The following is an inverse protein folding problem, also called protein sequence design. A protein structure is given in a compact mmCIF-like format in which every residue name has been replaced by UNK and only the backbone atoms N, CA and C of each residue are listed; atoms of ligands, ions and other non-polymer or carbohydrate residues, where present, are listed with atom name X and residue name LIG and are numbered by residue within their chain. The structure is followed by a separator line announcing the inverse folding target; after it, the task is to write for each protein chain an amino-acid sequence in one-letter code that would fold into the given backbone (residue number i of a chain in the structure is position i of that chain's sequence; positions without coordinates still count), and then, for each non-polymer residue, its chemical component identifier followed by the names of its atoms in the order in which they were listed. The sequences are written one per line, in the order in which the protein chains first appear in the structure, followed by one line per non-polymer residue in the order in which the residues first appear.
data_IF_182771716753
#
_entry.id   IF_182771716753
#
_cell.length_a   1.000
_cell.length_b   1.000
_cell.length_c   1.000
_cell.angle_alpha   90.00
_cell.angle_beta   90.00
_cell.angle_gamma   90.00
#
_symmetry.space_group_name_H-M   'P 1'
#
loop_
_entity.id
_entity.type
_entity.pdbx_description
1 polymer ?
#
# COMPACT_ATOMS: atom_id res chain seq x y z
N UNK A 1 9.15 3.50 -26.29
CA UNK A 1 10.78 3.59 -25.88
C UNK A 1 11.62 1.91 -25.72
N UNK A 2 12.84 2.52 -26.19
CA UNK A 2 13.83 1.21 -27.13
C UNK A 2 14.24 0.45 -25.71
N UNK A 3 13.79 -0.64 -25.83
CA UNK A 3 14.59 -1.86 -24.98
C UNK A 3 16.59 -1.53 -25.19
N UNK A 4 16.97 -1.04 -24.60
CA UNK A 4 18.48 -0.47 -24.06
C UNK A 4 19.09 -1.50 -23.35
N UNK A 5 19.75 -2.81 -24.31
CA UNK A 5 19.92 -3.97 -23.62
C UNK A 5 21.57 -3.32 -23.04
N UNK A 6 22.25 -3.66 -22.01
CA UNK A 6 23.47 -3.85 -21.89
C UNK A 6 24.65 -4.60 -22.11
N UNK A 7 25.32 -4.21 -22.61
CA UNK A 7 26.37 -5.32 -23.20
C UNK A 7 27.77 -5.11 -22.14
N UNK A 8 28.79 -6.06 -21.80
CA UNK A 8 30.30 -6.01 -21.42
C UNK A 8 30.54 -4.93 -21.48
N UNK A 9 31.66 -4.18 -21.35
CA UNK A 9 32.76 -3.48 -21.67
C UNK A 9 31.97 -1.81 -21.99
N UNK A 10 30.27 -1.72 -21.78
CA UNK A 10 29.63 -0.39 -21.24
C UNK A 10 29.89 0.33 -19.92
N UNK A 11 30.03 1.28 -19.65
CA UNK A 11 29.90 2.09 -18.83
C UNK A 11 28.59 2.45 -18.53
N UNK A 12 28.16 2.07 -17.66
CA UNK A 12 26.64 2.11 -17.03
C UNK A 12 26.66 3.04 -15.94
N UNK A 13 25.49 4.68 -16.16
CA UNK A 13 25.43 4.85 -14.86
C UNK A 13 23.94 4.52 -13.88
N UNK A 14 24.83 3.87 -12.77
CA UNK A 14 23.71 3.65 -12.23
C UNK A 14 23.21 4.54 -11.00
N UNK A 15 21.50 4.71 -10.72
CA UNK A 15 21.22 5.62 -9.77
C UNK A 15 22.13 5.49 -8.23
N UNK A 16 22.02 6.11 -7.62
CA UNK A 16 23.08 6.37 -6.52
C UNK A 16 24.26 6.19 -6.45
N UNK A 17 24.52 6.34 -7.68
CA UNK A 17 26.46 5.89 -7.74
C UNK A 17 27.12 7.01 -8.70
N UNK A 18 27.68 7.66 -7.64
CA UNK A 18 28.45 9.18 -8.42
C UNK A 18 29.23 8.75 -8.99
N UNK A 19 29.99 7.76 -9.75
CA UNK A 19 30.44 7.52 -11.27
C UNK A 19 29.92 6.31 -12.11
N UNK A 20 29.99 6.66 -13.19
CA UNK A 20 29.75 4.85 -13.72
C UNK A 20 30.44 3.92 -13.64
N UNK A 21 29.77 2.50 -13.56
CA UNK A 21 30.28 1.57 -13.38
C UNK A 21 30.58 0.99 -15.08
N UNK A 22 31.83 0.41 -15.16
CA UNK A 22 32.14 -0.63 -16.44
C UNK A 22 31.65 -1.72 -15.65
N UNK A 23 30.63 -2.19 -17.14
CA UNK A 23 30.13 -3.29 -16.91
C UNK A 23 30.94 -4.53 -17.20
N UNK A 24 31.42 -5.34 -16.68
CA UNK A 24 32.34 -6.82 -16.53
C UNK A 24 31.72 -7.40 -16.21
N UNK A 25 32.47 -9.13 -15.52
CA UNK A 25 31.99 -10.36 -15.37
C UNK A 25 32.36 -10.12 -13.69
N UNK A 26 33.22 -9.92 -13.32
CA UNK A 26 33.35 -9.06 -12.26
C UNK A 26 32.56 -8.07 -11.35
N UNK A 27 32.08 -7.24 -11.84
CA UNK A 27 30.79 -6.32 -11.82
C UNK A 27 29.84 -5.96 -11.89
N UNK A 28 29.08 -7.18 -12.30
CA UNK A 28 27.91 -7.55 -12.80
C UNK A 28 26.67 -7.29 -11.64
N UNK A 29 27.59 -7.92 -10.66
CA UNK A 29 26.66 -8.70 -9.23
C UNK A 29 26.23 -7.12 -8.67
N UNK A 30 27.01 -6.12 -8.56
CA UNK A 30 26.55 -4.80 -7.70
C UNK A 30 25.35 -3.92 -8.80
N UNK A 31 25.31 -3.77 -9.79
CA UNK A 31 24.40 -3.40 -10.80
C UNK A 31 22.74 -4.17 -10.76
N UNK A 32 23.21 -5.49 -10.67
CA UNK A 32 21.91 -6.25 -10.42
C UNK A 32 21.07 -6.06 -9.37
N UNK A 33 22.21 -6.45 -8.06
CA UNK A 33 21.34 -6.26 -6.45
C UNK A 33 20.88 -4.77 -6.52
N UNK A 34 21.67 -3.78 -7.15
CA UNK A 34 21.23 -2.33 -7.00
C UNK A 34 19.91 -2.03 -8.05
N UNK A 35 19.81 -2.95 -8.61
CA UNK A 35 18.77 -2.28 -9.84
C UNK A 35 17.67 -3.19 -9.20
N UNK A 36 17.80 -4.28 -8.88
CA UNK A 36 16.81 -5.41 -8.01
C UNK A 36 16.27 -4.28 -6.78
N UNK A 37 16.94 -4.01 -6.12
CA UNK A 37 16.77 -3.00 -4.88
C UNK A 37 15.90 -1.94 -5.18
N UNK A 38 15.93 -1.48 -6.66
CA UNK A 38 15.72 -0.14 -7.36
C UNK A 38 14.13 -0.23 -7.49
N UNK A 39 13.70 -1.58 -7.94
CA UNK A 39 12.63 -1.61 -8.46
C UNK A 39 11.77 -2.26 -7.50
N UNK A 40 12.22 -3.06 -6.35
CA UNK A 40 11.40 -3.66 -5.21
C UNK A 40 10.89 -1.73 -4.45
N UNK A 41 12.28 -1.05 -4.27
CA UNK A 41 11.39 0.40 -4.05
C UNK A 41 10.72 1.02 -4.25
N UNK A 42 10.77 0.96 -6.03
CA UNK A 42 9.54 2.03 -6.61
C UNK A 42 8.73 1.33 -6.93
N UNK A 43 8.77 -0.39 -7.02
CA UNK A 43 7.12 -0.91 -6.90
C UNK A 43 6.50 -0.79 -5.23
N UNK A 44 7.09 -0.72 -4.43
CA UNK A 44 6.57 -0.36 -2.90
C UNK A 44 6.09 1.32 -3.01
N UNK A 45 7.12 1.87 -3.55
CA UNK A 45 6.30 3.57 -3.62
C UNK A 45 5.36 3.85 -4.32
N UNK A 46 5.22 3.27 -5.79
CA UNK A 46 3.91 2.96 -6.47
C UNK A 46 2.43 2.30 -5.92
N UNK A 47 2.91 1.61 -5.47
CA UNK A 47 1.70 0.69 -5.06
C UNK A 47 1.17 1.64 -3.86
N UNK A 48 2.05 1.88 -3.20
CA UNK A 48 1.35 3.03 -1.49
C UNK A 48 0.92 4.11 -2.22
N UNK A 49 1.28 4.66 -3.23
CA UNK A 49 0.26 6.19 -3.99
C UNK A 49 -0.49 5.74 -4.85
N UNK A 50 -0.76 4.29 -5.39
CA UNK A 50 -2.06 3.87 -5.83
C UNK A 50 -3.04 3.63 -5.06
N UNK A 51 -2.68 3.06 -3.92
CA UNK A 51 -3.46 2.96 -2.72
C UNK A 51 -4.21 4.34 -2.25
N UNK A 52 -3.54 4.85 -2.14
CA UNK A 52 -4.04 6.84 -1.13
C UNK A 52 -4.76 7.03 -2.77
N UNK A 53 -4.46 7.28 -4.11
CA UNK A 53 -5.06 7.50 -4.66
C UNK A 53 -6.79 6.42 -5.26
N UNK A 54 -6.32 5.41 -5.05
CA UNK A 54 -7.25 4.63 -5.08
C UNK A 54 -8.88 4.90 -3.65
N UNK A 55 -8.24 5.09 -2.79
CA UNK A 55 -9.47 5.73 -1.46
C UNK A 55 -9.71 6.85 -1.62
N UNK A 56 -8.97 8.03 -2.34
CA UNK A 56 -9.55 9.64 -2.58
C UNK A 56 -10.03 9.38 -3.75
N UNK A 57 -10.16 8.02 -4.64
CA UNK A 57 -11.43 8.42 -5.28
C UNK A 57 -12.60 8.13 -5.23
N UNK A 58 -12.45 6.78 -4.09
CA UNK A 58 -13.97 6.40 -3.30
C UNK A 58 -14.34 7.62 -2.54
N UNK A 59 -13.11 7.93 -2.10
CA UNK A 59 -13.84 9.29 -0.78
C UNK A 59 -14.92 10.52 -1.81
N UNK A 60 -14.28 11.11 -2.91
CA UNK A 60 -14.24 11.55 -3.63
C UNK A 60 -16.44 11.34 -4.64
N UNK A 61 -16.47 10.05 -5.05
CA UNK A 61 -17.54 9.33 -5.25
C UNK A 61 -18.39 10.05 -4.04
N UNK A 62 -18.13 8.92 -2.99
CA UNK A 62 -19.61 9.48 -1.90
C UNK A 62 -19.63 10.92 -1.52
N UNK A 63 -18.53 11.73 -2.20
CA UNK A 63 -19.16 13.48 -1.64
C UNK A 63 -19.96 14.07 -2.53
N UNK A 64 -19.87 12.93 -3.55
CA UNK A 64 -20.94 13.43 -4.80
C UNK A 64 -22.67 12.89 -5.19
N UNK A 65 -22.57 11.58 -4.27
CA UNK A 65 -23.45 10.79 -3.75
C UNK A 65 -23.89 10.88 -2.41
N UNK A 66 -24.92 11.16 -1.45
CA UNK A 66 -25.39 10.48 -0.17
C UNK A 66 -24.98 9.28 -0.11
N UNK A 67 -24.45 8.29 -0.35
CA UNK A 67 -24.15 7.06 0.08
C UNK A 67 -23.54 6.92 0.82
N UNK A 68 -24.53 5.98 2.18
CA UNK A 68 -24.13 5.20 3.24
C UNK A 68 -22.50 4.02 2.89
N UNK A 69 -21.52 4.20 3.55
CA UNK A 69 -21.14 2.94 3.30
C UNK A 69 -20.96 1.76 4.37
N UNK A 70 -21.18 0.69 3.32
CA UNK A 70 -21.06 -0.33 3.93
C UNK A 70 -20.02 -1.46 3.67
N UNK A 71 -20.07 -2.06 4.90
CA UNK A 71 -18.88 -3.28 4.50
C UNK A 71 -19.20 -4.43 3.90
N UNK A 72 -18.37 -4.52 2.94
CA UNK A 72 -18.16 -6.22 1.99
C UNK A 72 -18.34 -7.38 3.22
N UNK A 73 -18.14 -7.08 3.94
CA UNK A 73 -18.03 -8.68 4.89
C UNK A 73 -19.75 -8.97 5.64
N UNK A 74 -20.11 -8.17 6.01
CA UNK A 74 -21.14 -7.49 6.50
C UNK A 74 -22.43 -7.46 6.22
N UNK A 75 -22.12 -6.51 5.54
CA UNK A 75 -23.19 -5.41 5.01
C UNK A 75 -23.67 -3.95 5.50
N UNK A 76 -23.05 -4.15 6.86
CA UNK A 76 -23.58 -3.17 8.08
C UNK A 76 -22.75 -1.73 7.71
N UNK A 77 -23.66 -0.59 7.97
CA UNK A 77 -22.81 1.04 7.97
C UNK A 77 -21.43 1.09 8.56
N UNK A 78 -20.62 1.65 7.95
CA UNK A 78 -19.27 1.71 8.93
C UNK A 78 -19.50 3.52 9.19
N UNK A 79 -20.36 3.59 10.35
CA UNK A 79 -20.66 4.61 10.69
C UNK A 79 -19.59 5.49 11.91
N UNK A 80 -19.08 4.47 12.62
CA UNK A 80 -17.90 4.99 13.63
C UNK A 80 -16.21 4.48 13.14
N UNK A 81 -15.91 3.21 13.22
CA UNK A 81 -14.71 3.42 12.99
C UNK A 81 -14.68 2.12 11.61
N UNK A 82 -13.88 2.11 10.71
CA UNK A 82 -13.72 1.44 9.61
C UNK A 82 -11.78 1.55 9.38
N UNK A 83 -11.37 0.12 8.93
CA UNK A 83 -10.35 -0.39 8.36
C UNK A 83 -10.00 -0.25 7.11
N UNK A 84 -8.93 0.58 6.60
CA UNK A 84 -8.19 0.68 5.13
C UNK A 84 -7.35 0.04 5.04
N UNK A 85 -7.47 -0.98 4.02
CA UNK A 85 -6.53 -1.94 3.50
C UNK A 85 -5.53 -1.21 2.89
N UNK A 86 -4.00 -1.73 2.48
CA UNK A 86 -3.32 -1.07 1.72
C UNK A 86 -3.53 -0.88 0.02
N UNK A 87 -4.90 -2.28 0.02
CA UNK A 87 -5.51 -1.52 -1.41
C UNK A 87 -6.39 -1.03 -1.87
N UNK A 88 -6.75 -0.30 -0.60
CA UNK A 88 -8.21 1.23 -0.61
C UNK A 88 -9.30 0.19 -0.43
N UNK A 89 -9.54 -1.11 -0.01
CA UNK A 89 -10.87 -1.74 0.45
C UNK A 89 -11.10 -1.17 2.10
N UNK A 90 -12.33 -1.19 2.33
CA UNK A 90 -12.50 -1.05 3.54
C UNK A 90 -13.66 -1.98 4.11
N UNK A 91 -13.19 -2.83 5.56
CA UNK A 91 -13.99 -3.07 6.24
C UNK A 91 -14.39 -2.38 7.96
N UNK A 92 -15.23 -2.98 8.11
CA UNK A 92 -15.46 -2.28 9.67
C UNK A 92 -14.75 -3.36 10.61
N UNK A 93 -14.73 -2.55 12.02
CA UNK A 93 -13.58 -3.21 13.01
C UNK A 93 -13.90 -4.48 13.29
N UNK A 94 -15.66 -4.93 13.35
CA UNK A 94 -15.92 -6.00 13.79
C UNK A 94 -15.48 -7.43 13.13
N UNK A 95 -15.67 -6.84 11.41
CA UNK A 95 -15.06 -7.75 10.72
C UNK A 95 -13.76 -7.68 10.95
N UNK A 96 -12.89 -6.58 10.52
CA UNK A 96 -11.52 -6.73 10.81
C UNK A 96 -11.30 -7.66 12.01
N UNK A 97 -11.22 -7.81 13.37
CA UNK A 97 -11.36 -8.20 14.41
C UNK A 97 -11.24 -9.99 14.39
N UNK A 98 -12.43 -10.18 13.55
CA UNK A 98 -12.88 -11.93 13.00
C UNK A 98 -10.90 -12.73 12.22
N UNK A 99 -11.05 -11.26 10.67
CA UNK A 99 -10.25 -11.58 10.09
C UNK A 99 -8.96 -11.98 10.93
N UNK A 100 -8.33 -11.13 11.74
CA UNK A 100 -7.18 -11.05 12.39
C UNK A 100 -7.05 -12.32 13.66
N UNK A 101 -8.26 -13.10 13.77
CA UNK A 101 -8.43 -14.06 14.27
C UNK A 101 -8.50 -15.57 13.87
N UNK A 102 -7.77 -15.25 12.68
CA UNK A 102 -7.69 -16.62 11.70
C UNK A 102 -6.41 -17.07 11.78
N UNK A 103 -6.34 -18.35 12.26
CA UNK A 103 -5.18 -19.01 12.99
C UNK A 103 -4.05 -19.06 11.62
N UNK A 104 -4.60 -18.86 10.22
CA UNK A 104 -3.68 -19.42 8.92
C UNK A 104 -2.63 -18.39 8.80
N UNK A 105 -2.72 -17.42 9.02
CA UNK A 105 -1.74 -15.99 8.96
C UNK A 105 -1.46 -15.65 10.32
N UNK A 106 -0.48 -15.34 11.02
CA UNK A 106 0.04 -15.01 12.30
C UNK A 106 0.71 -13.26 11.78
N UNK A 107 -0.08 -12.11 12.22
CA UNK A 107 0.18 -10.88 12.15
C UNK A 107 -0.05 -10.26 10.70
N UNK A 108 -0.56 -11.05 9.93
CA UNK A 108 -1.31 -11.32 8.38
C UNK A 108 -2.72 -11.04 8.50
N UNK A 109 -3.16 -10.04 7.57
CA UNK A 109 -4.87 -10.35 6.76
C UNK A 109 -4.71 -10.36 5.39
N UNK A 110 -5.93 -10.90 5.28
CA UNK A 110 -6.25 -11.37 3.50
C UNK A 110 -7.40 -10.56 3.88
N UNK A 111 -6.68 -8.89 2.27
CA UNK A 111 -8.27 -8.06 1.89
C UNK A 111 -9.56 -9.23 1.74
N UNK A 112 -10.90 -8.74 1.94
CA UNK A 112 -11.82 -9.57 1.59
C UNK A 112 -12.03 -9.26 -0.21
N UNK A 113 -11.75 -8.14 -0.73
CA UNK A 113 -12.10 -7.42 -1.74
C UNK A 113 -11.16 -7.89 -2.69
N UNK A 114 -10.10 -7.85 -2.50
CA UNK A 114 -9.12 -8.26 -3.65
C UNK A 114 -8.00 -9.79 -3.51
N UNK A 115 -8.35 -9.86 -2.36
CA UNK A 115 -7.89 -11.09 -2.08
C UNK A 115 -5.67 -10.92 -1.40
N UNK A 116 -5.50 -10.08 -1.43
CA UNK A 116 -3.81 -9.32 -1.01
C UNK A 116 -4.08 -9.44 0.32
N UNK A 117 -2.55 -10.25 0.88
CA UNK A 117 -2.72 -10.52 1.74
C UNK A 117 -1.55 -9.05 2.44
N UNK A 118 -1.91 -8.83 3.64
CA UNK A 118 -1.02 -7.15 4.21
C UNK A 118 -0.70 -7.63 5.40
N UNK A 119 0.24 -6.95 5.95
CA UNK A 119 0.66 -7.23 7.28
C UNK A 119 -0.75 -6.15 8.17
N UNK A 120 -1.23 -6.79 9.67
CA UNK A 120 -1.82 -6.29 10.11
C UNK A 120 -1.41 -4.33 10.34
N UNK A 121 -0.35 -4.34 10.85
CA UNK A 121 0.39 -2.68 11.03
C UNK A 121 0.25 -2.11 9.89
N UNK A 122 0.32 -2.36 8.43
CA UNK A 122 0.00 -1.66 7.38
C UNK A 122 -1.64 -1.83 7.32
N UNK A 123 -2.19 -1.68 8.23
CA UNK A 123 -3.92 -0.99 7.98
C UNK A 123 -4.16 0.11 8.26
N UNK A 124 -5.25 1.04 7.89
CA UNK A 124 -4.94 1.98 8.46
C UNK A 124 -6.31 2.41 9.24
N UNK A 125 -6.92 2.71 10.33
CA UNK A 125 -7.88 3.05 11.43
C UNK A 125 -8.91 4.60 11.11
N UNK A 126 -9.64 4.75 10.53
CA UNK A 126 -10.61 5.90 9.96
C UNK A 126 -11.70 5.68 10.93
N UNK A 127 -11.72 6.66 11.98
CA UNK A 127 -12.88 7.14 12.81
C UNK A 127 -13.30 8.21 12.03
N UNK A 128 -14.66 8.27 12.57
CA UNK A 128 -15.63 9.39 12.17
C UNK A 128 -16.18 10.23 13.08
N UNK A 129 -15.88 11.65 13.63
CA UNK A 129 -16.00 12.69 14.68
C UNK A 129 -16.76 11.82 16.00
N UNK A 130 -15.85 12.11 16.69
CA UNK A 130 -16.02 13.19 17.97
C UNK A 130 -15.16 13.33 19.41
N UNK A 131 -14.65 12.08 19.14
CA UNK A 131 -13.25 12.15 20.29
C UNK A 131 -11.94 12.88 19.97
N UNK A 132 -10.86 13.03 21.17
CA UNK A 132 -9.74 13.30 21.12
C UNK A 132 -8.78 12.57 20.33
N UNK A 133 -7.81 12.79 19.76
CA UNK A 133 -7.08 12.26 18.92
C UNK A 133 -5.89 11.42 19.64
N UNK A 134 -5.91 9.99 19.82
CA UNK A 134 -5.36 9.07 20.21
C UNK A 134 -3.53 9.50 19.83
N UNK A 135 -2.36 9.61 20.22
CA UNK A 135 -1.16 9.83 19.69
C UNK A 135 -0.79 8.54 19.20
N UNK A 136 -0.09 8.34 18.34
CA UNK A 136 0.99 7.54 17.38
C UNK A 136 0.22 6.92 16.78
N UNK A 137 -1.65 7.14 15.92
CA UNK A 137 -1.56 6.37 15.12
C UNK A 137 -1.53 7.27 13.65
N UNK A 138 -1.29 7.13 12.52
CA UNK A 138 -1.22 7.59 11.03
C UNK A 138 -2.99 8.21 11.14
N UNK A 139 -3.57 8.89 10.98
CA UNK A 139 -4.92 9.24 10.96
C UNK A 139 -4.67 9.80 9.42
N UNK A 140 -5.47 9.84 8.20
CA UNK A 140 -6.02 11.07 7.55
C UNK A 140 -7.70 10.91 7.83
N UNK A 141 -7.74 12.00 8.58
CA UNK A 141 -8.29 12.68 9.06
C UNK A 141 -9.35 13.19 7.68
N UNK A 142 -10.54 12.61 7.34
CA UNK A 142 -11.69 13.44 6.97
C UNK A 142 -12.40 14.62 7.26
N UNK A 143 -11.95 15.86 6.95
CA UNK A 143 -12.14 17.14 7.02
C UNK A 143 -13.68 17.24 6.09
N UNK A 144 -14.47 17.42 6.54
CA UNK A 144 -15.96 17.74 5.61
C UNK A 144 -15.84 19.15 5.83
#
# INVERSE_FOLDING_TARGET
MGATRFQFGMNISIPYLPRPLLLSKYTLDIPIAIYSRSETVSAKALSSSLSALRYLNTLQRENQSDTVRECPCCYMELNDIWIVFPCAHIVCAACMKKLKSMPSLPNKVRCITCRQVFPVDATMYVVDKKDELIPGVRLTVKVV
#
